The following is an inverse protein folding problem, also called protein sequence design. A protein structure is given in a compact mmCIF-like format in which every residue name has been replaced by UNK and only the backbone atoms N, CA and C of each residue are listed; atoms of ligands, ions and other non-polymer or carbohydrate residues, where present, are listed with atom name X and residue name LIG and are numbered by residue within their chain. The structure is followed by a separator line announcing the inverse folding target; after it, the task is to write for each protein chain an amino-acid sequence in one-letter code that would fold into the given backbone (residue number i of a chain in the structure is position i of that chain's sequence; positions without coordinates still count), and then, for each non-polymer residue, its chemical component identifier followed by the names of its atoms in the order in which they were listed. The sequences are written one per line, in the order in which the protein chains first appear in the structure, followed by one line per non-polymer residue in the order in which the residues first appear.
data_IF_506723000537
#
_entry.id   IF_506723000537
#
_cell.length_a   1.000
_cell.length_b   1.000
_cell.length_c   1.000
_cell.angle_alpha   90.00
_cell.angle_beta   90.00
_cell.angle_gamma   90.00
#
_symmetry.space_group_name_H-M   'P 1'
#
loop_
_entity.id
_entity.type
_entity.pdbx_description
1 polymer ?
#
# COMPACT_ATOMS: atom_id res chain seq x y z
N UNK A 1 4.28 -21.58 -12.09
CA UNK A 1 4.53 -19.88 -11.40
C UNK A 1 4.50 -20.04 -9.40
N UNK A 2 3.07 -20.32 -9.55
CA UNK A 2 2.37 -21.27 -7.96
C UNK A 2 3.57 -22.11 -7.48
N UNK A 3 3.57 -23.11 -7.89
CA UNK A 3 4.53 -24.07 -7.54
C UNK A 3 6.09 -23.98 -6.95
N UNK A 4 6.45 -22.85 -7.82
CA UNK A 4 8.21 -22.36 -7.09
C UNK A 4 7.69 -21.34 -5.42
N UNK A 5 6.74 -20.52 -5.68
CA UNK A 5 6.03 -20.26 -4.04
C UNK A 5 5.88 -20.69 -3.45
N UNK A 6 4.38 -21.97 -3.23
CA UNK A 6 4.32 -22.99 -3.00
C UNK A 6 5.66 -23.68 -1.80
N UNK A 7 6.93 -24.34 -2.87
CA UNK A 7 8.02 -25.08 -2.78
C UNK A 7 8.87 -23.88 -1.51
N UNK A 8 9.10 -22.92 -1.95
CA UNK A 8 10.15 -21.84 -1.22
C UNK A 8 9.15 -21.98 0.10
N UNK A 9 8.05 -21.07 0.25
CA UNK A 9 7.28 -21.28 1.73
C UNK A 9 7.41 -22.55 2.12
N UNK A 10 7.10 -23.94 1.94
CA UNK A 10 7.61 -25.18 2.26
C UNK A 10 9.12 -25.05 3.05
N UNK A 11 9.96 -24.94 2.34
CA UNK A 11 11.34 -25.22 2.53
C UNK A 11 11.30 -24.27 3.93
N UNK A 12 10.73 -23.02 4.17
CA UNK A 12 10.82 -21.44 4.80
C UNK A 12 10.24 -22.22 6.00
N UNK A 13 8.93 -22.40 5.94
CA UNK A 13 8.07 -22.89 6.90
C UNK A 13 6.90 -21.58 7.17
N UNK A 14 7.22 -20.30 6.73
CA UNK A 14 6.57 -19.13 6.99
C UNK A 14 6.94 -18.25 5.38
N UNK A 15 6.00 -18.09 5.23
CA UNK A 15 5.56 -16.79 4.17
C UNK A 15 5.37 -15.24 4.59
N UNK A 16 6.04 -14.31 3.52
CA UNK A 16 5.25 -13.00 3.31
C UNK A 16 4.46 -12.67 2.02
N UNK A 17 3.56 -11.86 2.41
CA UNK A 17 2.47 -11.42 1.39
C UNK A 17 3.44 -10.17 0.33
N UNK A 18 3.85 -9.48 1.30
CA UNK A 18 5.13 -8.03 0.51
C UNK A 18 6.40 -9.03 -0.24
N UNK A 19 6.73 -9.96 0.14
CA UNK A 19 7.92 -10.87 -1.00
C UNK A 19 7.37 -11.43 -2.10
N UNK A 20 5.91 -11.84 -1.68
CA UNK A 20 5.35 -12.89 -2.71
C UNK A 20 4.27 -11.53 -3.83
N UNK A 21 3.97 -10.63 -3.24
CA UNK A 21 3.53 -9.87 -3.94
C UNK A 21 4.45 -8.87 -4.76
N UNK A 22 5.66 -8.60 -4.46
CA UNK A 22 6.51 -7.68 -4.62
C UNK A 22 7.48 -8.84 -6.29
N UNK A 23 7.49 -9.93 -6.17
CA UNK A 23 8.03 -10.68 -7.02
C UNK A 23 7.35 -11.31 -7.91
N UNK A 24 5.96 -11.32 -7.67
CA UNK A 24 5.14 -12.38 -8.58
C UNK A 24 4.11 -11.01 -9.01
N UNK A 25 3.15 -12.10 -10.19
CA UNK A 25 1.46 -11.15 -10.15
C UNK A 25 0.84 -12.58 -10.68
N UNK A 26 0.00 -12.88 -9.64
CA UNK A 26 -0.54 -13.76 -9.20
C UNK A 26 -2.13 -13.25 -9.42
N UNK A 27 -2.75 -14.44 -10.56
CA UNK A 27 -4.29 -14.49 -10.93
C UNK A 27 -4.86 -14.36 -9.09
N UNK A 28 -6.28 -14.06 -9.13
CA UNK A 28 -6.96 -14.39 -8.03
C UNK A 28 -7.28 -15.87 -7.93
N UNK A 29 -7.27 -16.72 -9.08
CA UNK A 29 -7.30 -18.15 -8.83
C UNK A 29 -5.98 -18.92 -8.37
N UNK A 30 -4.64 -18.35 -8.63
CA UNK A 30 -3.55 -18.48 -8.01
C UNK A 30 -3.37 -18.37 -6.53
N UNK A 31 -3.74 -17.05 -6.51
CA UNK A 31 -3.89 -16.37 -4.97
C UNK A 31 -4.49 -17.42 -4.09
N UNK A 32 -5.98 -17.42 -4.82
CA UNK A 32 -6.82 -18.92 -3.91
C UNK A 32 -6.15 -20.14 -3.71
N UNK A 33 -5.50 -21.07 -4.70
CA UNK A 33 -4.82 -21.61 -4.02
C UNK A 33 -3.94 -21.99 -3.40
N UNK A 34 -2.79 -20.83 -3.47
CA UNK A 34 -2.11 -20.25 -2.27
C UNK A 34 -2.98 -20.03 -1.06
N UNK A 35 -3.50 -19.46 -0.93
CA UNK A 35 -4.11 -19.71 0.15
C UNK A 35 -4.43 -21.12 1.00
N UNK A 36 -5.27 -21.81 -0.16
CA UNK A 36 -5.70 -22.97 0.44
C UNK A 36 -4.81 -24.29 1.20
N UNK A 37 -3.18 -24.01 0.55
CA UNK A 37 -2.09 -24.04 0.44
C UNK A 37 -1.55 -23.90 2.45
N UNK A 38 -1.53 -22.57 2.05
CA UNK A 38 -1.22 -21.85 3.67
C UNK A 38 -2.19 -22.18 4.99
N UNK A 39 -3.20 -22.11 4.43
CA UNK A 39 -4.36 -22.63 5.45
C UNK A 39 -4.31 -23.83 6.01
N UNK A 40 -4.06 -25.02 4.74
CA UNK A 40 -3.93 -26.39 5.26
C UNK A 40 -2.64 -26.52 5.80
N UNK A 41 -2.16 -25.59 5.48
CA UNK A 41 -0.53 -26.30 6.44
C UNK A 41 -0.34 -25.45 7.47
N UNK A 42 -1.55 -24.71 8.38
CA UNK A 42 -1.46 -23.51 9.15
C UNK A 42 0.16 -23.07 9.36
N UNK A 43 0.26 -22.13 7.84
CA UNK A 43 1.74 -21.82 7.71
C UNK A 43 1.84 -20.10 8.34
N UNK A 44 2.44 -19.44 9.10
CA UNK A 44 2.30 -18.76 9.08
C UNK A 44 3.10 -17.56 8.35
N UNK A 45 2.69 -16.18 8.56
CA UNK A 45 2.75 -15.09 7.73
C UNK A 45 3.87 -14.15 8.79
N UNK A 46 5.03 -14.51 8.32
CA UNK A 46 5.89 -13.26 8.35
C UNK A 46 5.91 -11.72 7.74
N UNK A 47 5.59 -10.64 8.68
CA UNK A 47 5.87 -9.30 8.39
C UNK A 47 7.16 -8.60 8.68
N UNK A 48 7.78 -8.00 7.58
CA UNK A 48 8.60 -6.59 8.02
C UNK A 48 7.94 -5.52 8.32
N UNK A 49 8.56 -5.36 9.46
CA UNK A 49 8.27 -3.84 9.68
C UNK A 49 9.71 -3.27 10.19
N UNK A 50 10.05 -1.78 9.19
CA UNK A 50 10.98 -1.00 9.01
C UNK A 50 10.62 -0.16 9.97
N UNK A 51 11.30 0.50 11.44
CA UNK A 51 10.76 1.40 12.50
C UNK A 51 11.26 2.85 11.89
N UNK A 52 10.35 3.65 11.64
CA UNK A 52 9.99 4.80 10.77
C UNK A 52 11.22 5.56 11.70
N UNK A 53 12.59 5.17 12.09
CA UNK A 53 13.31 6.42 12.95
C UNK A 53 14.11 6.89 11.90
N UNK A 54 14.34 6.13 10.70
CA UNK A 54 15.40 6.50 9.56
C UNK A 54 14.89 6.90 8.32
N UNK A 55 14.05 7.35 7.76
CA UNK A 55 13.26 7.81 7.15
C UNK A 55 12.30 9.19 6.58
N UNK A 56 12.05 9.55 8.18
CA UNK A 56 11.61 11.25 8.66
C UNK A 56 12.40 11.71 9.29
N UNK A 57 13.15 12.55 9.29
CA UNK A 57 13.22 14.07 9.88
C UNK A 57 12.73 15.24 8.53
N UNK A 58 11.27 15.28 8.82
CA UNK A 58 10.55 16.27 8.19
C UNK A 58 10.83 17.59 8.62
N UNK A 59 11.76 18.21 7.66
CA UNK A 59 12.20 19.49 8.44
C UNK A 59 11.29 20.36 8.01
N UNK A 60 10.30 20.28 7.26
CA UNK A 60 8.93 20.85 7.38
C UNK A 60 7.95 20.54 7.45
N UNK A 61 6.70 20.54 8.72
CA UNK A 61 6.09 20.22 9.25
C UNK A 61 4.82 21.03 8.32
N UNK A 62 4.83 21.50 7.45
CA UNK A 62 3.27 21.98 6.44
C UNK A 62 3.23 20.71 5.08
N UNK A 63 3.20 19.25 5.91
CA UNK A 63 2.79 18.39 5.06
C UNK A 63 1.05 17.97 5.26
N UNK A 64 0.47 18.61 4.22
CA UNK A 64 -0.66 17.95 3.76
C UNK A 64 -1.80 17.68 4.92
N UNK A 65 -2.94 17.88 5.50
CA UNK A 65 -3.73 16.93 6.88
C UNK A 65 -5.14 17.57 5.72
N UNK A 66 -5.16 16.96 4.28
CA UNK A 66 -5.86 17.83 3.19
C UNK A 66 -7.42 16.63 3.19
N UNK A 67 -6.89 15.69 3.88
CA UNK A 67 -7.84 14.04 3.63
C UNK A 67 -8.10 13.75 5.11
N UNK A 68 -7.80 14.50 6.03
CA UNK A 68 -7.82 14.16 7.79
C UNK A 68 -9.93 13.95 7.79
N UNK A 69 -9.86 15.24 7.45
CA UNK A 69 -12.08 14.86 7.80
C UNK A 69 -12.58 13.78 7.02
N UNK A 70 -12.17 13.73 5.75
CA UNK A 70 -12.70 12.36 4.80
C UNK A 70 -12.11 11.25 5.80
N UNK A 71 -11.02 11.10 5.66
CA UNK A 71 -11.06 9.72 6.53
C UNK A 71 -11.73 9.57 7.57
N UNK A 72 -11.74 10.63 8.57
CA UNK A 72 -12.56 10.52 9.69
C UNK A 72 -13.85 10.50 9.68
N UNK A 73 -14.85 10.92 8.69
CA UNK A 73 -16.13 10.99 8.19
C UNK A 73 -16.25 9.71 7.83
N UNK A 74 -15.65 8.91 7.06
CA UNK A 74 -15.44 7.83 6.34
C UNK A 74 -15.37 6.84 7.62
N UNK A 75 -14.60 6.82 8.09
CA UNK A 75 -14.18 5.66 9.52
C UNK A 75 -15.57 6.00 10.33
N UNK A 76 -16.17 6.68 10.89
CA UNK A 76 -17.22 7.40 11.58
C UNK A 76 -18.60 6.09 10.80
N UNK A 77 -18.73 6.95 9.91
CA UNK A 77 -19.69 5.60 9.10
C UNK A 77 -19.47 4.36 9.04
N UNK A 78 -18.33 3.70 8.86
CA UNK A 78 -18.18 2.44 9.13
C UNK A 78 -18.05 1.93 10.33
N UNK A 79 -18.03 2.85 11.27
CA UNK A 79 -18.54 2.21 12.77
C UNK A 79 -20.11 2.09 12.76
N UNK A 80 -20.70 3.34 12.66
CA UNK A 80 -22.13 3.35 12.64
C UNK A 80 -22.56 2.16 12.11
N UNK A 81 -22.26 1.72 10.85
CA UNK A 81 -22.68 0.67 9.94
C UNK A 81 -22.78 -0.67 10.94
N UNK A 82 -20.68 -0.59 11.30
CA UNK A 82 -20.57 -1.93 12.05
C UNK A 82 -21.40 -2.02 13.35
N UNK A 83 -21.91 -0.95 14.08
CA UNK A 83 -22.80 -0.77 15.37
C UNK A 83 -24.24 -1.35 14.73
N UNK A 84 -24.74 -0.91 13.35
CA UNK A 84 -26.21 -1.76 13.14
C UNK A 84 -26.07 -3.17 12.56
N UNK A 85 -25.12 -3.31 12.06
CA UNK A 85 -24.88 -5.05 11.37
C UNK A 85 -24.68 -5.83 12.61
N UNK A 86 -23.85 -5.68 14.16
CA UNK A 86 -24.16 -6.15 15.14
C UNK A 86 -25.71 -6.86 15.71
N UNK A 87 -26.62 -6.13 15.30
CA UNK A 87 -27.65 -6.46 15.68
C UNK A 87 -28.55 -7.36 15.09
N UNK A 88 -27.88 -7.35 14.00
CA UNK A 88 -28.67 -8.68 12.77
C UNK A 88 -27.25 -9.65 12.12
N UNK A 89 -27.27 -11.07 13.09
CA UNK A 89 -26.38 -11.85 12.70
C UNK A 89 -27.35 -13.00 12.66
N UNK A 90 -28.12 -13.70 11.21
CA UNK A 90 -28.70 -14.70 11.15
C UNK A 90 -27.64 -14.84 9.61
N UNK A 91 -27.39 -16.66 9.42
CA UNK A 91 -26.10 -17.16 8.62
C UNK A 91 -27.35 -17.11 7.52
N UNK A 92 -27.39 -15.76 6.79
CA UNK A 92 -27.47 -16.59 5.16
C UNK A 92 -26.76 -16.97 4.27
N UNK A 93 -27.20 -17.92 3.04
CA UNK A 93 -26.73 -18.14 2.05
C UNK A 93 -26.23 -16.93 0.86
N UNK A 94 -25.56 -16.88 0.27
CA UNK A 94 -25.05 -15.65 -0.49
C UNK A 94 -26.34 -16.35 -1.78
N UNK A 95 -26.72 -14.94 -1.77
CA UNK A 95 -27.76 -14.29 -2.73
C UNK A 95 -27.33 -13.18 -3.49
N UNK A 96 -27.35 -12.96 -4.88
CA UNK A 96 -27.40 -11.76 -5.19
C UNK A 96 -28.09 -10.53 -4.32
N UNK A 97 -28.79 -10.90 -4.13
CA UNK A 97 -29.45 -10.05 -2.95
C UNK A 97 -29.08 -9.35 -1.78
N UNK A 98 -28.45 -10.64 -1.05
CA UNK A 98 -27.69 -10.48 0.05
C UNK A 98 -26.21 -9.78 0.00
N UNK A 99 -25.94 -9.84 -1.34
CA UNK A 99 -24.31 -9.30 -1.96
C UNK A 99 -24.08 -8.34 -1.40
N UNK A 100 -24.39 -7.11 -1.14
CA UNK A 100 -24.51 -6.08 -0.81
C UNK A 100 -24.30 -5.78 0.88
N UNK A 101 -25.32 -6.54 1.51
CA UNK A 101 -24.96 -6.80 2.81
C UNK A 101 -23.79 -7.66 3.82
N UNK A 102 -23.33 -8.36 2.62
CA UNK A 102 -22.27 -9.32 2.75
C UNK A 102 -21.01 -8.24 2.67
N UNK A 103 -20.71 -7.72 1.68
CA UNK A 103 -19.96 -6.58 1.64
C UNK A 103 -20.04 -5.45 2.68
N UNK A 104 -21.02 -4.98 2.96
CA UNK A 104 -20.76 -4.44 4.26
C UNK A 104 -20.85 -4.63 5.65
N UNK A 105 -21.39 -6.04 5.52
CA UNK A 105 -20.38 -6.93 7.13
C UNK A 105 -18.92 -6.76 6.54
N UNK A 106 -18.20 -6.66 5.44
CA UNK A 106 -16.67 -7.26 5.48
C UNK A 106 -15.80 -5.67 5.66
N UNK A 107 -16.62 -5.09 5.45
CA UNK A 107 -15.87 -3.32 5.03
C UNK A 107 -14.84 -3.07 6.22
N UNK A 108 -15.09 -3.65 7.28
CA UNK A 108 -14.39 -3.32 8.47
C UNK A 108 -13.11 -4.54 8.14
N UNK A 109 -12.91 -5.10 7.59
CA UNK A 109 -12.22 -5.94 7.35
C UNK A 109 -11.07 -5.77 6.54
N UNK A 110 -11.79 -4.68 5.19
CA UNK A 110 -10.97 -4.26 4.05
C UNK A 110 -10.68 -3.32 5.14
N UNK A 111 -11.45 -2.42 5.98
CA UNK A 111 -10.44 -0.65 6.40
C UNK A 111 -9.44 -1.18 7.85
N UNK A 112 -9.16 -2.55 8.23
CA UNK A 112 -8.65 -2.83 9.71
C UNK A 112 -7.70 -2.99 8.48
N UNK A 113 -7.52 -4.19 7.36
CA UNK A 113 -5.93 -4.65 6.67
C UNK A 113 -5.72 -3.53 6.09
N UNK A 114 -6.23 -2.51 5.51
CA UNK A 114 -5.92 -1.39 5.11
C UNK A 114 -4.84 -0.02 6.08
N UNK A 115 -5.62 0.01 7.65
CA UNK A 115 -4.54 0.08 8.43
C UNK A 115 -3.57 -0.26 8.83
N UNK A 116 -3.43 -1.88 9.27
CA UNK A 116 -2.09 -2.36 8.87
C UNK A 116 -1.16 -2.37 8.16
N UNK A 117 -1.35 -2.27 6.77
CA UNK A 117 -0.67 -1.96 5.54
C UNK A 117 -0.18 -0.66 5.03
N UNK A 118 -0.75 0.45 6.01
CA UNK A 118 -0.57 1.93 5.83
C UNK A 118 0.71 2.19 5.51
N UNK A 119 0.97 2.37 4.46
CA UNK A 119 2.68 2.77 4.65
C UNK A 119 2.97 4.18 3.71
N UNK A 120 4.12 4.98 4.33
CA UNK A 120 3.80 6.08 3.42
C UNK A 120 4.25 6.50 2.07
N UNK A 121 3.83 7.29 1.49
CA UNK A 121 3.28 7.70 0.27
C UNK A 121 2.41 6.89 -0.34
N UNK A 122 1.30 6.15 0.22
CA UNK A 122 -0.19 5.80 -0.29
C UNK A 122 -1.27 6.14 0.11
N UNK A 123 -2.22 6.78 -0.45
CA UNK A 123 -3.52 7.31 0.23
C UNK A 123 -4.07 5.91 1.12
N UNK A 124 -4.38 6.43 2.28
CA UNK A 124 -5.53 5.56 3.12
C UNK A 124 -6.98 5.40 2.31
N UNK A 125 -7.24 6.02 1.77
CA UNK A 125 -8.82 5.57 1.21
C UNK A 125 -8.83 5.43 -0.42
N UNK A 126 -7.45 5.12 -0.54
CA UNK A 126 -7.31 4.19 -1.88
C UNK A 126 -6.86 2.99 -1.49
N UNK A 127 -6.10 2.62 -0.53
CA UNK A 127 -5.94 1.59 -0.29
C UNK A 127 -7.21 0.69 0.47
N UNK A 128 -8.03 1.36 1.03
CA UNK A 128 -9.56 1.11 1.58
C UNK A 128 -10.22 0.41 0.49
N UNK A 129 -10.20 1.33 -0.73
CA UNK A 129 -11.08 0.95 -1.88
C UNK A 129 -10.44 -0.29 -2.62
N UNK A 130 -9.10 -0.46 -2.53
CA UNK A 130 -8.68 -1.73 -2.87
C UNK A 130 -8.65 -2.90 -2.08
N UNK A 131 -8.73 -2.17 -1.56
CA UNK A 131 -8.77 -3.22 0.08
C UNK A 131 -10.37 -4.25 -0.17
N UNK A 132 -11.68 -2.97 -0.54
CA UNK A 132 -12.88 -3.59 -0.78
C UNK A 132 -12.94 -4.24 -2.04
N UNK A 133 -12.35 -4.36 -3.28
CA UNK A 133 -12.43 -5.00 -4.06
C UNK A 133 -11.80 -6.16 -3.95
N UNK A 134 -10.91 -6.30 -2.89
CA UNK A 134 -10.24 -7.76 -2.43
C UNK A 134 -11.30 -8.35 -2.00
N UNK A 135 -11.87 -7.62 -0.93
CA UNK A 135 -13.70 -8.49 -0.19
C UNK A 135 -14.34 -8.63 -1.06
N UNK A 136 -14.72 -8.07 -2.14
CA UNK A 136 -15.60 -8.29 -3.41
C UNK A 136 -15.16 -9.36 -3.96
N UNK A 137 -13.94 -9.55 -4.32
CA UNK A 137 -13.60 -11.00 -4.89
C UNK A 137 -13.72 -11.93 -4.06
N UNK A 138 -13.05 -11.93 -3.04
CA UNK A 138 -12.51 -13.02 -2.19
C UNK A 138 -14.55 -13.68 -1.73
N UNK A 139 -15.47 -12.82 -2.23
CA UNK A 139 -16.98 -13.52 -1.64
C UNK A 139 -17.03 -14.33 -3.54
N UNK A 140 -16.85 -13.86 -4.00
CA UNK A 140 -16.79 -14.87 -5.39
C UNK A 140 -16.44 -16.03 -5.66
N UNK A 141 -15.54 -16.39 -4.30
CA UNK A 141 -14.50 -17.93 -3.57
C UNK A 141 -15.57 -17.81 -2.95
N UNK A 142 -16.66 -17.62 -2.36
CA UNK A 142 -17.20 -17.82 -0.91
C UNK A 142 -17.43 -19.83 -1.11
N UNK A 143 -18.52 -19.88 -2.06
CA UNK A 143 -18.83 -21.09 -2.11
C UNK A 143 -18.17 -22.32 -2.05
N UNK A 144 -16.86 -22.09 -2.76
CA UNK A 144 -16.01 -23.06 -2.81
C UNK A 144 -14.95 -22.99 -1.62
N UNK A 145 -15.09 -21.61 -0.44
CA UNK A 145 -14.23 -21.90 0.59
C UNK A 145 -15.37 -22.33 1.50
N UNK A 146 -16.31 -22.02 1.76
CA UNK A 146 -17.99 -22.43 3.01
C UNK A 146 -17.67 -24.28 2.67
N UNK A 147 -17.64 -24.60 1.38
CA UNK A 147 -16.73 -26.60 1.12
C UNK A 147 -15.78 -26.93 1.78
N UNK A 148 -15.12 -25.67 2.32
CA UNK A 148 -13.84 -25.96 2.84
C UNK A 148 -13.49 -26.02 4.29
N UNK A 149 -14.10 -24.68 4.66
CA UNK A 149 -13.77 -24.03 6.26
C UNK A 149 -14.95 -23.46 6.31
N UNK A 150 -15.38 -23.23 7.57
CA UNK A 150 -16.10 -22.05 8.72
C UNK A 150 -15.32 -20.59 8.50
N UNK A 151 -14.20 -20.69 8.43
CA UNK A 151 -12.99 -19.75 8.79
C UNK A 151 -12.88 -18.84 7.37
N UNK A 152 -14.12 -18.26 7.17
CA UNK A 152 -14.35 -17.13 5.79
C UNK A 152 -13.18 -16.31 5.68
N UNK A 153 -13.50 -15.65 7.18
CA UNK A 153 -12.90 -14.29 6.95
C UNK A 153 -11.02 -14.84 7.35
N UNK A 154 -10.35 -15.53 7.04
CA UNK A 154 -8.94 -15.83 6.56
C UNK A 154 -9.14 -15.76 5.04
N UNK A 155 -9.92 -16.10 4.65
CA UNK A 155 -9.77 -15.59 2.70
C UNK A 155 -10.12 -14.41 2.59
N UNK A 156 -11.08 -13.94 3.06
CA UNK A 156 -11.60 -12.43 3.05
C UNK A 156 -10.70 -11.59 3.48
N UNK A 157 -9.78 -11.15 4.56
CA UNK A 157 -8.76 -10.65 5.05
C UNK A 157 -7.67 -10.55 3.89
N UNK A 158 -7.65 -11.64 3.34
CA UNK A 158 -5.95 -12.17 2.70
C UNK A 158 -5.95 -11.82 1.54
N UNK A 159 -7.25 -11.94 0.83
CA UNK A 159 -7.47 -11.12 -0.28
C UNK A 159 -7.47 -9.69 -0.36
N UNK A 160 -8.04 -8.63 0.10
CA UNK A 160 -8.07 -7.89 1.01
C UNK A 160 -6.84 -7.13 0.72
N UNK A 161 -5.40 -7.69 1.60
CA UNK A 161 -4.39 -7.78 1.62
C UNK A 161 -3.73 -7.86 0.46
N UNK A 162 -4.05 -8.62 -0.53
CA UNK A 162 -3.29 -8.80 -2.14
C UNK A 162 -3.71 -7.58 -2.76
N UNK A 163 -5.29 -7.27 -2.78
CA UNK A 163 -5.42 -5.79 -3.26
C UNK A 163 -4.74 -4.65 -3.12
N UNK A 164 -5.00 -4.20 -1.54
CA UNK A 164 -3.71 -3.51 -1.30
C UNK A 164 -2.04 -3.20 -1.43
N UNK A 165 -1.47 -4.46 -1.82
CA UNK A 165 -0.07 -4.64 -1.99
C UNK A 165 -0.02 -4.49 -3.48
N UNK A 166 -0.79 -5.40 -4.41
CA UNK A 166 -1.01 -5.07 -5.61
C UNK A 166 -0.54 -3.20 -6.48
N UNK A 167 -1.83 -2.75 -5.39
CA UNK A 167 -2.11 -1.31 -5.63
C UNK A 167 -0.41 -0.71 -5.69
N UNK A 168 -0.10 -0.77 -3.78
CA UNK A 168 0.91 -0.63 -3.33
C UNK A 168 2.45 -0.32 -4.51
N UNK A 169 2.49 -1.82 -4.64
CA UNK A 169 3.84 -2.21 -6.17
C UNK A 169 3.43 -1.66 -7.42
N UNK A 170 2.31 -1.22 -7.67
CA UNK A 170 1.63 -0.83 -9.06
C UNK A 170 2.20 1.11 -8.70
N UNK A 171 1.67 1.38 -7.67
CA UNK A 171 2.71 2.99 -7.48
C UNK A 171 3.93 2.78 -7.34
N UNK A 172 4.57 1.77 -6.51
CA UNK A 172 6.21 1.87 -6.34
C UNK A 172 6.58 2.10 -8.00
N UNK A 173 5.86 0.87 -8.90
CA UNK A 173 6.74 0.81 -10.07
C UNK A 173 7.21 2.10 -10.74
N UNK A 174 5.58 2.75 -10.95
CA UNK A 174 5.76 4.01 -11.84
C UNK A 174 6.31 5.00 -10.86
N UNK A 175 6.46 5.43 -9.78
CA UNK A 175 7.46 6.12 -9.50
C UNK A 175 8.94 6.13 -9.65
N UNK A 176 9.34 4.46 -9.31
CA UNK A 176 9.93 4.38 -9.87
C UNK A 176 10.91 4.30 -10.93
N UNK A 177 10.03 4.26 -11.95
CA UNK A 177 10.24 4.02 -13.19
C UNK A 177 10.56 5.98 -13.71
N UNK A 178 9.82 6.91 -13.05
CA UNK A 178 9.69 8.10 -13.23
C UNK A 178 11.12 8.75 -12.42
N UNK A 179 11.41 8.41 -11.27
CA UNK A 179 12.91 8.88 -10.85
C UNK A 179 14.15 8.44 -11.55
N UNK A 180 14.19 6.83 -12.19
CA UNK A 180 15.08 6.58 -12.61
C UNK A 180 15.00 7.06 -14.08
N UNK A 181 13.80 7.62 -14.82
CA UNK A 181 13.68 8.39 -16.38
C UNK A 181 14.64 9.99 -15.49
N UNK A 182 14.08 10.41 -14.74
CA UNK A 182 15.09 11.84 -14.87
C UNK A 182 16.52 11.73 -14.15
N UNK A 183 16.87 10.45 -13.29
CA UNK A 183 18.60 9.93 -13.21
C UNK A 183 19.03 9.74 -14.87
N UNK A 184 18.14 9.18 -15.87
CA UNK A 184 18.86 9.10 -17.08
C UNK A 184 18.81 10.49 -17.99
N UNK A 185 18.02 11.09 -17.58
CA UNK A 185 17.52 12.80 -18.20
C UNK A 185 19.00 13.64 -17.83
N UNK A 186 19.32 13.67 -16.35
CA UNK A 186 20.52 13.93 -15.57
C UNK A 186 21.94 13.86 -16.48
N UNK A 187 21.95 12.07 -16.78
CA UNK A 187 22.91 11.50 -17.32
C UNK A 187 23.06 12.14 -19.19
N UNK A 188 22.17 12.52 -19.30
CA UNK A 188 22.29 12.59 -20.60
C UNK A 188 22.90 14.07 -20.77
N UNK A 189 22.75 15.36 -20.10
CA UNK A 189 22.59 16.53 -20.19
C UNK A 189 23.85 16.48 -19.58
N UNK A 190 24.41 15.85 -18.87
CA UNK A 190 26.21 15.68 -18.24
C UNK A 190 26.88 14.96 -19.63
N UNK A 191 26.38 14.06 -20.56
CA UNK A 191 26.87 13.65 -21.30
C UNK A 191 27.06 14.49 -22.85
N UNK A 192 26.25 15.86 -22.97
CA UNK A 192 25.83 16.28 -23.86
C UNK A 192 26.81 17.75 -23.59
N UNK A 193 27.05 18.06 -22.25
CA UNK A 193 27.85 18.94 -21.65
C UNK A 193 29.60 18.68 -21.70
N UNK A 194 29.48 17.57 -21.71
CA UNK A 194 30.84 16.99 -22.10
C UNK A 194 31.37 16.73 -23.62
N UNK A 195 30.05 17.74 -24.50
CA UNK A 195 30.41 17.81 -25.79
C UNK A 195 30.11 15.83 -26.77
N UNK A 196 29.46 15.34 -26.35
CA UNK A 196 29.08 14.09 -26.78
C UNK A 196 27.64 14.87 -27.39
N UNK A 197 27.53 14.25 -29.10
CA UNK A 197 26.46 14.22 -29.27
C UNK A 197 24.71 13.48 -29.18
N UNK A 198 24.22 13.46 -29.62
CA UNK A 198 22.49 12.59 -28.97
C UNK A 198 22.84 11.33 -30.01
N UNK A 199 23.43 11.14 -31.02
CA UNK A 199 23.81 9.70 -31.51
C UNK A 199 24.86 9.11 -30.73
N UNK A 200 25.86 9.38 -30.29
CA UNK A 200 26.65 9.00 -29.35
C UNK A 200 26.29 8.57 -28.00
N UNK A 201 25.34 9.25 -27.79
CA UNK A 201 24.32 9.11 -26.34
C UNK A 201 23.26 7.47 -26.78
N UNK A 202 22.78 7.67 -27.23
CA UNK A 202 21.83 6.91 -28.18
C UNK A 202 22.26 5.79 -28.37
N UNK A 203 24.04 5.68 -29.18
CA UNK A 203 24.30 4.54 -29.11
C UNK A 203 24.70 3.54 -27.61
N UNK A 204 25.34 4.55 -26.65
CA UNK A 204 26.10 4.24 -25.84
C UNK A 204 25.18 3.52 -24.58
N UNK A 205 23.49 4.55 -24.57
CA UNK A 205 22.96 3.88 -23.41
C UNK A 205 21.32 3.14 -24.12
N UNK A 206 21.67 2.72 -25.48
CA UNK A 206 20.64 1.95 -26.32
C UNK A 206 19.54 2.49 -26.23
N UNK A 207 19.31 3.67 -26.00
CA UNK A 207 17.94 4.52 -26.11
C UNK A 207 17.97 5.13 -27.51
N UNK A 208 16.68 5.39 -27.81
CA UNK A 208 15.79 6.02 -28.86
C UNK A 208 16.42 7.90 -28.76
N UNK A 209 16.19 8.39 -30.09
CA UNK A 209 16.50 9.41 -30.20
C UNK A 209 15.02 10.22 -29.43
N UNK A 210 14.05 10.01 -29.63
CA UNK A 210 13.10 10.10 -29.89
C UNK A 210 12.82 10.11 -28.24
N UNK A 211 13.21 8.66 -27.61
CA UNK A 211 13.28 9.06 -26.07
C UNK A 211 13.88 9.68 -25.31
N UNK A 212 14.95 10.62 -25.68
CA UNK A 212 15.83 11.62 -25.15
C UNK A 212 15.26 13.13 -25.45
N UNK A 213 14.37 13.01 -26.66
CA UNK A 213 13.83 14.78 -26.60
C UNK A 213 12.68 14.29 -25.64
N UNK A 214 11.99 13.37 -25.50
CA UNK A 214 10.59 13.49 -24.59
C UNK A 214 11.48 13.15 -22.99
N UNK A 215 12.29 12.84 -22.63
CA UNK A 215 12.71 13.13 -21.26
C UNK A 215 13.10 14.35 -21.25
N UNK A 216 13.76 15.67 -22.40
CA UNK A 216 14.35 17.17 -22.37
C UNK A 216 12.75 18.01 -22.24
N UNK A 217 11.99 17.43 -23.05
CA UNK A 217 10.51 18.22 -23.01
C UNK A 217 10.10 17.97 -21.37
N UNK A 218 10.39 16.49 -20.77
CA UNK A 218 9.69 16.64 -19.75
C UNK A 218 10.27 16.99 -18.72
N UNK A 219 11.41 17.18 -18.66
CA UNK A 219 12.71 17.53 -17.27
C UNK A 219 13.11 19.37 -17.34
N UNK A 220 13.49 19.74 -19.16
CA UNK A 220 14.31 20.97 -19.26
C UNK A 220 13.55 21.95 -18.47
N UNK A 221 11.98 22.05 -17.84
CA UNK A 221 11.25 23.13 -17.52
C UNK A 221 11.67 23.24 -15.23
N UNK A 222 12.22 21.60 -15.22
CA UNK A 222 12.31 21.75 -13.72
C UNK A 222 13.36 22.36 -13.01
N UNK A 223 13.38 23.57 -12.69
CA UNK A 223 14.02 24.28 -11.75
C UNK A 223 14.28 23.62 -10.61
N UNK A 224 15.70 22.85 -10.63
CA UNK A 224 16.29 22.82 -9.21
C UNK A 224 17.69 22.43 -9.55
N UNK A 225 18.62 23.48 -8.66
CA UNK A 225 19.95 23.70 -8.67
C UNK A 225 20.74 22.51 -8.61
N UNK A 226 20.76 21.26 -8.18
CA UNK A 226 21.42 20.15 -8.30
C UNK A 226 22.34 19.73 -9.35
N UNK A 227 23.20 20.76 -9.86
CA UNK A 227 24.64 20.08 -10.85
C UNK A 227 24.96 18.60 -9.97
N UNK A 228 24.61 17.72 -10.11
CA UNK A 228 25.34 16.23 -9.88
C UNK A 228 26.07 15.73 -10.67
N UNK A 229 26.97 15.60 -9.79
CA UNK A 229 28.41 15.11 -10.24
C UNK A 229 28.31 13.77 -10.95
N UNK A 230 28.68 13.37 -11.89
CA UNK A 230 28.62 11.85 -12.88
C UNK A 230 28.49 11.02 -12.05
N UNK A 231 29.75 11.26 -10.81
CA UNK A 231 30.43 9.81 -10.15
C UNK A 231 28.75 9.60 -8.99
N UNK A 232 27.85 10.63 -8.93
CA UNK A 232 26.58 10.37 -8.03
C UNK A 232 25.75 9.83 -8.66
N UNK A 233 25.49 10.10 -9.98
CA UNK A 233 24.39 9.27 -10.75
C UNK A 233 23.65 7.89 -10.62
N UNK A 234 25.02 7.18 -10.67
CA UNK A 234 24.89 5.42 -10.34
C UNK A 234 24.60 5.67 -8.84
N UNK A 235 24.92 5.99 -7.94
CA UNK A 235 24.48 5.54 -6.47
C UNK A 235 23.16 6.25 -6.16
N UNK A 236 22.82 7.08 -7.00
CA UNK A 236 21.33 7.51 -6.74
C UNK A 236 19.90 6.53 -7.64
N UNK A 237 20.82 6.15 -8.73
CA UNK A 237 19.98 5.45 -9.00
C UNK A 237 19.77 3.54 -8.80
N UNK A 238 20.90 3.29 -7.71
CA UNK A 238 20.86 2.21 -6.93
C UNK A 238 19.91 2.61 -5.56
N UNK A 239 20.20 3.81 -5.01
CA UNK A 239 19.46 4.16 -4.05
C UNK A 239 17.88 4.32 -4.25
N UNK A 240 17.67 4.80 -5.41
CA UNK A 240 15.79 4.76 -5.77
C UNK A 240 15.62 3.56 -5.95
N UNK A 241 16.67 2.13 -6.76
CA UNK A 241 15.91 0.82 -6.62
C UNK A 241 15.85 0.16 -5.22
N UNK A 242 16.38 0.41 -4.44
CA UNK A 242 16.43 0.11 -3.28
C UNK A 242 15.18 0.58 -2.32
N UNK A 243 14.91 1.91 -2.50
CA UNK A 243 14.25 2.62 -1.67
C UNK A 243 12.73 2.23 -1.86
N UNK A 244 12.55 1.89 -3.25
CA UNK A 244 10.92 1.19 -3.96
C UNK A 244 10.68 0.00 -3.82
N UNK A 245 11.01 -0.56 -2.70
CA UNK A 245 10.77 -2.40 -2.40
C UNK A 245 9.96 -1.91 -1.45
N UNK A 246 8.18 -2.48 -1.42
CA UNK A 246 7.48 -3.04 -0.59
C UNK A 246 7.86 -2.72 0.68
N UNK A 247 8.75 -3.43 1.07
CA UNK A 247 9.10 -4.10 2.73
C UNK A 247 10.27 -2.93 2.76
N UNK A 248 10.97 -1.87 2.54
CA UNK A 248 11.48 -0.97 3.15
C UNK A 248 10.98 0.48 3.06
N UNK A 249 9.34 0.25 2.68
CA UNK A 249 9.34 1.44 2.79
C UNK A 249 8.04 1.35 4.34
N UNK A 250 8.30 2.38 5.37
CA UNK A 250 8.00 2.31 6.68
C UNK A 250 6.67 2.61 6.79
N UNK A 251 5.99 1.70 7.62
CA UNK A 251 4.52 1.91 8.17
C UNK A 251 4.30 3.22 8.55
N UNK A 252 3.31 4.14 8.45
CA UNK A 252 2.34 5.39 9.25
C UNK A 252 2.32 5.30 10.49
N UNK A 253 1.66 3.79 11.08
CA UNK A 253 0.78 3.44 12.31
C UNK A 253 2.06 2.70 13.17
N UNK A 254 2.14 3.22 14.03
CA UNK A 254 2.92 2.10 14.89
C UNK A 254 1.44 1.41 15.74
N UNK A 255 2.25 0.28 16.44
CA UNK A 255 1.35 -0.53 16.82
C UNK A 255 -0.13 0.07 17.60
N UNK A 256 0.64 0.82 18.60
CA UNK A 256 -0.86 1.55 19.56
C UNK A 256 -1.48 2.54 18.64
N UNK A 257 -1.20 3.19 17.55
CA UNK A 257 -2.04 3.85 16.58
C UNK A 257 -3.11 2.79 16.08
N UNK A 258 -3.05 1.73 15.17
CA UNK A 258 -3.44 0.49 14.93
C UNK A 258 -4.41 0.12 15.99
N UNK A 259 -4.09 0.31 17.06
CA UNK A 259 -4.61 -0.62 17.90
C UNK A 259 -6.16 0.16 18.32
N UNK A 260 -5.49 1.47 18.76
CA UNK A 260 -6.34 2.62 18.99
C UNK A 260 -7.58 2.89 18.15
N UNK A 261 -7.06 2.99 16.67
CA UNK A 261 -7.91 2.99 15.53
C UNK A 261 -8.86 1.82 15.41
N UNK A 262 -8.40 0.59 15.61
CA UNK A 262 -9.48 -0.65 15.34
C UNK A 262 -10.01 -0.83 16.65
N UNK A 263 -10.36 -0.18 17.55
CA UNK A 263 -10.81 -0.73 18.57
C UNK A 263 -11.25 0.55 19.01
N UNK A 264 -10.90 2.02 18.28
CA UNK A 264 -12.60 3.19 18.26
C UNK A 264 -13.03 2.94 17.43
N UNK A 265 -13.09 2.32 16.37
CA UNK A 265 -14.06 2.11 14.83
C UNK A 265 -14.77 0.80 15.25
N UNK A 266 -14.15 -0.21 16.25
CA UNK A 266 -14.94 -1.13 16.37
C UNK A 266 -14.80 -2.14 15.10
N UNK A 267 -13.28 -2.33 14.50
CA UNK A 267 -13.25 -2.82 13.30
C UNK A 267 -12.51 -4.48 13.78
N UNK A 268 -12.90 -4.89 14.77
CA UNK A 268 -12.52 -6.30 15.21
C UNK A 268 -13.35 -6.64 15.98
N UNK A 269 -14.97 -6.47 15.95
CA UNK A 269 -15.92 -7.02 16.42
C UNK A 269 -16.61 -6.62 17.30
N UNK A 270 -15.93 -6.03 18.33
CA UNK A 270 -16.28 -5.16 19.33
C UNK A 270 -16.17 -3.75 19.46
N UNK A 271 -17.55 -3.21 20.23
CA UNK A 271 -17.67 -1.95 20.06
C UNK A 271 -16.88 -1.34 21.55
N UNK A 272 -15.88 -0.37 21.79
CA UNK A 272 -15.36 -0.21 22.75
C UNK A 272 -15.63 1.22 23.82
N UNK A 273 -15.30 1.36 25.07
CA UNK A 273 -15.60 2.22 25.46
C UNK A 273 -14.52 2.83 25.54
N UNK A 274 -14.06 4.08 25.74
CA UNK A 274 -12.62 5.18 26.04
C UNK A 274 -11.78 4.24 27.23
N UNK A 275 -12.58 3.49 28.05
CA UNK A 275 -12.69 3.16 29.49
C UNK A 275 -11.65 1.43 28.79
N UNK A 276 -11.98 0.72 28.21
CA UNK A 276 -11.84 -0.15 27.46
C UNK A 276 -10.71 -0.17 26.70
N UNK A 277 -10.52 1.10 25.83
CA UNK A 277 -9.57 1.38 25.48
C UNK A 277 -8.33 1.88 25.93
N UNK A 278 -8.49 2.69 26.82
CA UNK A 278 -7.50 2.72 27.91
C UNK A 278 -6.79 1.88 28.65
N UNK A 279 -7.69 1.09 29.44
CA UNK A 279 -7.33 -0.18 29.67
C UNK A 279 -6.27 -1.31 29.53
N UNK A 280 -7.26 -1.51 28.27
CA UNK A 280 -6.49 -2.90 27.33
C UNK A 280 -5.05 -2.04 26.74
N UNK A 281 -4.93 -0.60 26.08
CA UNK A 281 -3.83 -0.01 26.17
C UNK A 281 -2.81 0.14 26.93
N UNK A 282 -2.75 0.22 28.33
CA UNK A 282 -1.97 0.77 29.55
C UNK A 282 -2.31 2.48 29.38
N UNK A 283 -2.99 2.70 28.59
CA UNK A 283 -2.26 4.32 28.59
C UNK A 283 -3.50 5.09 29.59
N UNK A 284 -4.08 6.58 29.90
CA UNK A 284 -4.73 7.37 30.51
C UNK A 284 -6.09 7.72 29.97
N UNK A 285 -7.27 7.76 30.55
CA UNK A 285 -8.29 7.76 29.08
C UNK A 285 -8.28 8.77 28.41
N UNK A 286 -7.98 9.90 29.51
CA UNK A 286 -7.92 11.65 28.37
C UNK A 286 -7.39 11.08 26.97
N UNK A 287 -6.23 10.29 26.83
CA UNK A 287 -5.32 10.14 26.01
C UNK A 287 -5.74 9.40 24.50
N UNK A 288 -6.94 8.88 25.01
CA UNK A 288 -7.47 8.22 24.00
C UNK A 288 -8.26 8.69 22.89
N UNK A 289 -8.97 9.92 23.23
CA UNK A 289 -9.25 10.97 21.98
C UNK A 289 -7.58 11.69 21.62
N UNK A 290 -6.45 11.70 22.14
CA UNK A 290 -5.41 12.68 21.36
C UNK A 290 -4.92 11.87 20.76
N UNK A 291 -3.92 10.13 20.94
CA UNK A 291 -3.84 9.49 20.36
C UNK A 291 -4.40 9.14 18.75
N UNK A 292 -5.78 9.07 19.32
CA UNK A 292 -6.29 8.32 17.98
C UNK A 292 -6.30 9.69 16.65
N UNK A 293 -6.44 10.75 17.33
CA UNK A 293 -6.14 11.97 16.37
C UNK A 293 -4.84 12.39 15.81
N UNK A 294 -4.31 12.01 16.76
CA UNK A 294 -2.46 11.61 16.11
C UNK A 294 -2.56 10.60 15.22
N UNK A 295 -3.00 9.71 15.11
CA UNK A 295 -2.84 8.44 14.09
C UNK A 295 -4.27 8.62 12.83
N UNK A 296 -4.61 9.68 13.01
CA UNK A 296 -5.47 10.43 11.73
C UNK A 296 -4.81 10.92 11.39
N UNK A 297 -4.12 12.01 11.82
CA UNK A 297 -3.09 12.89 11.13
C UNK A 297 -1.93 11.75 10.38
N UNK A 298 -1.22 10.65 10.90
CA UNK A 298 -0.58 9.82 10.08
C UNK A 298 -1.00 9.37 8.88
N UNK A 299 -2.09 8.76 8.80
CA UNK A 299 -3.17 8.17 8.31
C UNK A 299 -3.26 9.29 6.83
N UNK A 300 -3.04 10.40 7.35
CA UNK A 300 -3.68 11.26 6.40
C UNK A 300 -2.29 12.11 5.38
N UNK A 301 -1.18 11.78 5.99
CA UNK A 301 0.09 11.90 5.28
C UNK A 301 -0.29 11.77 4.05
N UNK A 302 0.36 12.10 2.73
CA UNK A 302 0.60 11.64 1.29
C UNK A 302 1.78 12.11 0.95
N UNK A 303 2.89 11.29 0.89
CA UNK A 303 4.47 12.09 0.84
C UNK A 303 4.17 12.09 -1.16
N UNK A 304 3.60 11.48 -1.67
CA UNK A 304 3.64 11.22 -3.36
C UNK A 304 3.01 12.63 -3.70
N UNK A 305 2.52 13.37 -3.53
CA UNK A 305 1.97 14.78 -4.17
C UNK A 305 2.27 15.75 -4.47
N UNK A 306 3.75 16.01 -3.77
CA UNK A 306 4.31 17.12 -4.16
C UNK A 306 5.35 17.23 -4.89
N UNK A 307 5.95 16.11 -5.46
CA UNK A 307 7.27 17.06 -6.82
C UNK A 307 7.21 15.69 -8.04
N UNK A 308 6.81 14.97 -7.54
CA UNK A 308 6.44 14.50 -9.33
C UNK A 308 5.28 13.67 -9.45
N UNK A 309 4.20 13.54 -9.14
CA UNK A 309 2.94 13.52 -9.08
C UNK A 309 2.15 15.23 -9.48
N UNK A 310 2.97 16.16 -9.52
CA UNK A 310 2.43 17.45 -10.04
C UNK A 310 2.72 17.47 -11.57
N UNK A 311 3.94 16.96 -12.29
CA UNK A 311 4.45 17.21 -13.62
C UNK A 311 3.49 16.13 -14.15
N UNK A 312 2.72 14.80 -13.67
CA UNK A 312 2.14 13.87 -13.94
C UNK A 312 0.61 14.25 -14.62
N UNK A 313 -0.04 14.99 -14.11
CA UNK A 313 -1.32 15.66 -13.69
C UNK A 313 -1.40 16.54 -15.46
N UNK A 314 -0.26 16.57 -16.25
CA UNK A 314 -0.14 17.50 -17.18
C UNK A 314 0.27 16.51 -18.41
N UNK A 315 0.45 15.49 -18.07
CA UNK A 315 0.95 14.01 -18.57
C UNK A 315 0.28 12.43 -18.40
N UNK A 316 -0.60 12.86 -19.37
CA UNK A 316 -1.42 10.63 -19.44
C UNK A 316 -0.14 10.19 -19.97
N UNK A 317 0.51 9.26 -19.09
CA UNK A 317 1.07 7.95 -19.92
C UNK A 317 1.24 6.73 -19.42
N UNK A 318 0.82 6.18 -20.16
CA UNK A 318 0.43 4.65 -20.01
C UNK A 318 2.45 3.87 -20.62
N UNK A 319 3.24 2.79 -19.89
CA UNK A 319 4.29 2.40 -19.79
C UNK A 319 4.14 1.58 -20.51
N UNK A 320 4.45 0.80 -21.95
CA UNK A 320 4.47 -0.66 -22.58
C UNK A 320 5.51 -1.07 -21.29
#
# INVERSE_FOLDING_TARGET
MIERIVEDVRKKGSFSFEKIIENNNLSDEEFFEFLKFVYQGNIPEVRTSVDGNDFIILEDENYYVEEKETIKAYLENVKEKNEEVFDKTEKTAITDENRTEMIEKYLKIAVRESLLYSKYGFSFLDMVQEATLGVITALNYYDKISLMTEEIDFFIKNFAVKYILEFQKGILKDIKASELSYILYLKIKVDKELGHTVEEISKRMNITKEYIEKLEKLFDNVEQDELIESGQIFEKANKITQMYILENIPKKLSYIDERILVMFYGLDDKIYSENEIAKTLNIAKHNVNILKEKALNKLSIDLLKNEFMKNREESEYTVN
#
